data_IF_891009883107
#
_entry.id   IF_891009883107
#
_cell.length_a   1.000
_cell.length_b   1.000
_cell.length_c   1.000
_cell.angle_alpha   90.00
_cell.angle_beta   90.00
_cell.angle_gamma   90.00
#
_symmetry.space_group_name_H-M   'P 1'
#
loop_
_entity.id
_entity.type
_entity.pdbx_description
1 polymer ?
#
# COMPACT_ATOMS: atom_id res chain seq x y z
N UNK A 1 -14.74 -20.05 -2.43
CA UNK A 1 -15.66 -18.97 -3.25
C UNK A 1 -14.76 -18.97 -5.03
N UNK A 2 -15.78 -18.34 -5.61
CA UNK A 2 -15.96 -18.82 -7.15
C UNK A 2 -15.13 -17.16 -7.59
N UNK A 3 -14.02 -17.57 -8.71
CA UNK A 3 -13.22 -16.81 -9.35
C UNK A 3 -14.02 -15.10 -9.40
N UNK A 4 -15.39 -14.92 -9.78
CA UNK A 4 -16.12 -13.75 -9.59
C UNK A 4 -16.12 -13.61 -8.36
N UNK A 5 -16.53 -13.88 -7.58
CA UNK A 5 -16.47 -13.35 -6.13
C UNK A 5 -15.52 -13.00 -5.61
N UNK A 6 -14.37 -13.62 -5.79
CA UNK A 6 -13.05 -12.96 -5.06
C UNK A 6 -12.49 -11.69 -6.36
N UNK A 7 -13.05 -11.79 -7.39
CA UNK A 7 -12.39 -10.66 -8.49
C UNK A 7 -13.47 -9.20 -8.10
N UNK A 8 -14.68 -9.73 -7.85
CA UNK A 8 -15.80 -8.23 -7.71
C UNK A 8 -15.34 -7.51 -6.38
N UNK A 9 -14.99 -8.44 -5.05
CA UNK A 9 -14.12 -7.68 -3.79
C UNK A 9 -12.71 -7.24 -4.04
N UNK A 10 -12.04 -7.36 -4.93
CA UNK A 10 -10.71 -6.82 -5.03
C UNK A 10 -11.21 -5.55 -6.15
N UNK A 11 -12.19 -5.52 -6.71
CA UNK A 11 -12.53 -4.22 -7.36
C UNK A 11 -13.68 -3.42 -6.63
N UNK A 12 -13.85 -3.86 -5.52
CA UNK A 12 -14.67 -3.08 -4.61
C UNK A 12 -13.66 -2.77 -3.82
N UNK A 13 -12.51 -3.18 -3.06
CA UNK A 13 -11.76 -2.43 -2.33
C UNK A 13 -10.64 -1.40 -3.38
N UNK A 14 -10.74 -1.94 -4.23
CA UNK A 14 -10.11 -0.63 -5.68
C UNK A 14 -10.70 0.27 -5.49
N UNK A 15 -11.70 0.32 -6.08
CA UNK A 15 -12.90 1.49 -5.74
C UNK A 15 -13.01 2.51 -4.28
N UNK A 16 -12.42 1.68 -3.56
CA UNK A 16 -12.52 2.43 -1.72
C UNK A 16 -11.51 3.23 -2.05
N UNK A 17 -10.13 2.27 -2.13
CA UNK A 17 -9.07 3.44 -2.08
C UNK A 17 -9.35 4.49 -2.96
N UNK A 18 -9.74 4.53 -4.26
CA UNK A 18 -9.88 5.39 -5.00
C UNK A 18 -10.33 6.42 -4.43
N UNK A 19 -11.63 6.34 -3.47
CA UNK A 19 -12.72 7.18 -2.68
C UNK A 19 -11.67 7.90 -1.50
N UNK A 20 -10.61 6.68 -1.05
CA UNK A 20 -10.24 7.42 -0.18
C UNK A 20 -9.19 8.68 -0.29
N UNK A 21 -8.57 8.47 -1.54
CA UNK A 21 -7.65 9.13 -1.96
C UNK A 21 -8.39 10.55 -2.55
N UNK A 22 -9.47 10.52 -2.82
CA UNK A 22 -10.43 11.80 -3.37
C UNK A 22 -10.62 12.37 -2.08
N UNK A 23 -11.19 12.14 -0.77
CA UNK A 23 -11.36 12.72 -0.19
C UNK A 23 -9.97 12.99 0.75
N UNK A 24 -8.75 12.30 0.64
CA UNK A 24 -7.75 12.77 1.16
C UNK A 24 -6.98 14.54 0.21
N UNK A 25 -7.46 14.40 -0.93
CA UNK A 25 -6.98 15.68 -1.14
C UNK A 25 -7.76 16.93 -1.15
N UNK A 26 -9.25 16.68 -0.50
CA UNK A 26 -10.04 17.72 -0.26
C UNK A 26 -10.02 18.54 1.08
N UNK A 27 -9.93 19.78 0.72
CA UNK A 27 -9.74 20.37 1.91
C UNK A 27 -10.60 20.05 3.14
N UNK A 28 -10.22 20.30 4.23
CA UNK A 28 -10.81 19.88 5.78
C UNK A 28 -10.90 18.47 5.54
N UNK A 29 -11.22 17.98 4.62
CA UNK A 29 -11.16 16.31 4.80
C UNK A 29 -10.02 15.32 4.77
N UNK A 30 -9.33 15.91 5.25
CA UNK A 30 -8.10 14.86 4.79
C UNK A 30 -7.69 14.09 5.44
N UNK A 31 -7.65 14.48 7.23
CA UNK A 31 -7.93 13.31 8.28
C UNK A 31 -8.90 12.27 8.14
N UNK A 32 -10.39 12.50 7.89
CA UNK A 32 -10.84 11.47 7.40
C UNK A 32 -10.64 10.65 6.59
N UNK A 33 -10.25 11.41 5.13
CA UNK A 33 -9.69 10.37 4.15
C UNK A 33 -8.64 9.29 4.78
N UNK A 34 -8.08 9.77 5.30
CA UNK A 34 -6.57 9.12 6.52
C UNK A 34 -7.38 7.99 7.34
N UNK A 35 -8.39 8.25 8.17
CA UNK A 35 -8.94 7.22 8.72
C UNK A 35 -9.69 6.21 7.98
N UNK A 36 -10.39 6.44 6.09
CA UNK A 36 -11.21 5.59 5.63
C UNK A 36 -9.67 4.50 5.00
N UNK A 37 -9.02 5.84 4.68
CA UNK A 37 -7.72 4.45 3.63
C UNK A 37 -6.90 3.79 4.85
N UNK A 38 -7.23 3.84 5.96
CA UNK A 38 -6.42 3.23 7.33
C UNK A 38 -7.28 1.84 6.99
N UNK A 39 -8.81 1.88 7.34
CA UNK A 39 -9.94 1.05 7.39
C UNK A 39 -9.80 -0.02 6.24
N UNK A 40 -10.25 0.66 5.31
CA UNK A 40 -9.91 -0.14 3.84
C UNK A 40 -8.52 -1.05 3.51
N UNK A 41 -7.47 -0.50 3.97
CA UNK A 41 -6.44 -1.13 4.51
C UNK A 41 -6.54 -2.51 5.00
N UNK A 42 -6.78 -2.08 6.36
CA UNK A 42 -6.85 -2.86 7.32
C UNK A 42 -7.53 -4.49 6.68
N UNK A 43 -9.02 -3.87 5.76
CA UNK A 43 -9.84 -5.03 5.35
C UNK A 43 -9.08 -5.80 4.42
N UNK A 44 -8.12 -4.90 3.37
CA UNK A 44 -6.79 -5.57 2.05
C UNK A 44 -6.10 -6.42 2.67
N UNK A 45 -5.76 -6.32 4.00
CA UNK A 45 -4.57 -6.69 4.44
C UNK A 45 -5.31 -8.13 4.81
N UNK A 46 -6.25 -8.05 5.80
CA UNK A 46 -6.68 -9.26 6.18
C UNK A 46 -7.49 -9.88 4.60
N UNK A 47 -7.34 -9.66 4.23
CA UNK A 47 -8.41 -10.42 3.12
C UNK A 47 -6.97 -11.08 1.90
N UNK A 48 -6.10 -10.39 1.81
CA UNK A 48 -4.79 -11.00 1.27
C UNK A 48 -4.03 -11.86 2.10
N UNK A 49 -4.67 -12.34 3.21
CA UNK A 49 -4.21 -12.98 4.23
C UNK A 49 -4.63 -13.97 4.14
N UNK A 50 -5.93 -14.25 4.20
CA UNK A 50 -6.97 -15.25 4.31
C UNK A 50 -6.63 -16.29 2.46
N UNK A 51 -6.40 -15.01 1.28
CA UNK A 51 -6.10 -15.99 0.45
C UNK A 51 -4.69 -16.29 0.52
N UNK A 52 -3.79 -15.83 0.79
CA UNK A 52 -2.22 -16.46 1.09
C UNK A 52 -2.54 -17.73 2.15
N UNK A 53 -3.35 -18.12 3.08
CA UNK A 53 -2.86 -19.25 3.66
C UNK A 53 -3.42 -20.37 3.14
N UNK A 54 -5.06 -19.94 2.14
CA UNK A 54 -5.68 -20.98 1.23
C UNK A 54 -5.44 -21.18 -0.05
N UNK A 55 -4.56 -20.44 -0.63
CA UNK A 55 -3.73 -20.56 -2.14
C UNK A 55 -3.03 -21.71 -2.08
N UNK A 56 -2.53 -22.84 -1.16
CA UNK A 56 -1.98 -23.70 -1.40
C UNK A 56 -1.11 -24.27 -2.24
N UNK A 57 -0.76 -23.16 -2.48
CA UNK A 57 0.23 -23.03 -3.85
C UNK A 57 1.65 -23.25 -3.66
N UNK A 58 2.36 -24.37 -4.63
CA UNK A 58 3.42 -25.01 -4.71
C UNK A 58 4.16 -24.11 -5.54
N UNK A 59 3.55 -23.02 -6.40
CA UNK A 59 4.07 -22.11 -7.59
C UNK A 59 4.88 -21.06 -6.50
N UNK A 60 6.63 -20.53 -6.77
CA UNK A 60 7.19 -19.49 -6.41
C UNK A 60 6.21 -18.16 -6.52
N UNK A 61 6.23 -17.95 -7.69
CA UNK A 61 5.64 -16.47 -8.23
C UNK A 61 4.15 -16.07 -7.68
N UNK A 62 3.30 -16.50 -7.38
CA UNK A 62 2.13 -16.16 -7.11
C UNK A 62 2.32 -16.14 -5.27
N UNK A 63 2.93 -16.81 -5.04
CA UNK A 63 3.10 -16.87 -3.31
C UNK A 63 3.79 -16.03 -3.03
N UNK A 64 4.96 -15.32 -3.53
CA UNK A 64 5.95 -13.79 -3.58
C UNK A 64 4.68 -12.73 -4.31
N UNK A 65 4.03 -12.77 -4.88
CA UNK A 65 3.17 -11.53 -5.11
C UNK A 65 2.59 -11.87 -3.48
N UNK A 66 1.65 -12.67 -3.21
CA UNK A 66 0.89 -12.82 -2.29
C UNK A 66 1.47 -11.98 -0.57
N UNK A 67 2.83 -12.53 -0.77
CA UNK A 67 4.10 -12.14 0.34
C UNK A 67 4.50 -10.72 0.31
N UNK A 68 4.11 -10.04 -0.92
CA UNK A 68 4.98 -8.64 -1.16
C UNK A 68 3.87 -7.52 -0.85
N UNK A 69 2.71 -8.54 -1.34
CA UNK A 69 1.03 -7.46 -1.02
C UNK A 69 0.77 -7.75 0.53
N UNK A 70 0.71 -8.30 1.25
CA UNK A 70 0.86 -8.57 2.94
C UNK A 70 1.69 -7.85 3.62
N UNK A 71 3.25 -8.09 3.20
CA UNK A 71 4.54 -7.12 3.66
C UNK A 71 3.68 -5.72 3.45
N UNK A 72 3.70 -4.87 2.30
CA UNK A 72 3.33 -3.97 1.95
C UNK A 72 2.40 -3.67 2.44
N UNK A 73 1.36 -4.12 2.90
CA UNK A 73 0.18 -3.62 3.75
C UNK A 73 0.16 -3.50 4.95
N UNK A 74 0.83 -4.76 5.22
CA UNK A 74 1.35 -4.17 7.39
C UNK A 74 1.91 -3.11 7.02
N UNK A 75 3.31 -2.45 6.39
CA UNK A 75 3.89 -1.61 6.32
C UNK A 75 3.13 -0.53 6.08
N UNK A 76 2.32 -0.80 5.51
CA UNK A 76 1.71 0.64 5.17
C UNK A 76 0.19 1.05 6.43
N UNK A 77 -0.10 0.20 6.95
CA UNK A 77 -1.03 -0.02 8.01
C UNK A 77 -0.40 0.83 9.43
N UNK A 78 1.46 0.29 9.75
CA UNK A 78 2.10 0.95 10.35
C UNK A 78 2.11 2.59 10.36
N UNK A 79 2.65 2.86 9.18
CA UNK A 79 2.64 4.27 8.50
C UNK A 79 1.16 5.14 8.75
N UNK A 80 0.15 4.31 8.45
CA UNK A 80 -1.30 5.50 8.89
C UNK A 80 -1.28 5.42 10.03
N UNK A 81 -0.93 4.38 10.97
CA UNK A 81 -0.68 4.77 13.04
C UNK A 81 -0.48 6.17 12.72
N UNK A 82 0.94 6.08 12.07
CA UNK A 82 2.20 7.19 12.33
C UNK A 82 1.11 8.67 12.10
N UNK A 83 1.07 8.58 10.96
CA UNK A 83 -0.10 9.62 10.26
C UNK A 83 -1.39 9.96 11.01
N UNK A 84 -2.15 9.33 11.58
CA UNK A 84 -3.23 9.74 12.25
C UNK A 84 -3.31 9.90 13.72
N UNK A 85 -1.84 9.60 14.19
CA UNK A 85 -1.65 9.81 15.34
C UNK A 85 -1.16 11.39 15.48
N UNK A 86 -0.38 11.64 14.59
CA UNK A 86 0.29 13.02 14.20
C UNK A 86 -0.81 14.41 14.24
N UNK A 87 -1.42 13.72 13.05
CA UNK A 87 -2.33 14.50 12.70
C UNK A 87 -3.96 14.99 13.49
N UNK A 88 -4.22 13.74 14.55
CA UNK A 88 -4.84 14.40 15.75
C UNK A 88 -3.88 14.54 16.90
N UNK A 89 -2.89 14.63 17.21
CA UNK A 89 -2.14 15.45 17.87
C UNK A 89 -1.46 17.28 17.38
N UNK A 90 -1.62 17.26 15.94
CA UNK A 90 -1.63 18.34 15.64
C UNK A 90 -2.99 19.28 15.75
N UNK A 91 -4.12 18.27 15.74
CA UNK A 91 -5.51 18.84 15.93
C UNK A 91 -5.69 19.55 16.99
N UNK A 92 -5.83 18.41 18.05
CA UNK A 92 -6.23 18.63 19.65
C UNK A 92 -5.56 20.16 20.29
N UNK A 93 -3.90 20.23 19.66
CA UNK A 93 -3.14 21.61 20.08
C UNK A 93 -3.92 22.52 19.32
N UNK A 94 -3.80 22.93 18.20
CA UNK A 94 -4.23 23.78 17.48
C UNK A 94 -5.90 24.53 17.75
N UNK A 95 -6.90 22.80 17.99
CA UNK A 95 -8.12 23.78 18.73
C UNK A 95 -7.84 24.21 20.08
N UNK A 96 -7.17 23.42 20.76
CA UNK A 96 -6.47 23.97 22.11
C UNK A 96 -6.17 25.46 22.03
N UNK A 97 -5.28 25.86 21.20
CA UNK A 97 -3.96 27.19 21.52
C UNK A 97 -4.53 28.32 20.28
N UNK A 98 -5.89 28.06 19.23
CA UNK A 98 -5.96 29.27 18.33
C UNK A 98 -7.62 28.94 17.89
N UNK A 99 -8.50 28.01 18.80
CA UNK A 99 -9.66 28.30 18.53
C UNK A 99 -10.07 27.78 16.65
N UNK A 100 -9.02 27.59 15.77
CA UNK A 100 -9.72 27.62 14.05
C UNK A 100 -9.41 26.28 14.19
N UNK A 101 -9.74 25.58 12.10
CA UNK A 101 -9.42 24.52 12.17
C UNK A 101 -7.87 24.56 12.09
N UNK A 102 -7.33 23.64 11.67
CA UNK A 102 -5.76 23.28 11.43
C UNK A 102 -5.31 23.98 10.46
N UNK A 103 -3.89 24.40 10.20
CA UNK A 103 -3.27 24.72 8.91
C UNK A 103 -2.19 24.22 9.14
N UNK A 104 -2.10 23.80 8.51
CA UNK A 104 -0.40 22.50 9.31
C UNK A 104 1.05 23.61 8.33
N UNK A 105 1.62 23.77 9.45
CA UNK A 105 2.55 24.39 9.34
C UNK A 105 4.13 23.88 7.84
N UNK A 106 4.55 25.08 7.74
CA UNK A 106 5.14 24.92 5.54
C UNK A 106 6.35 23.93 5.83
N UNK A 107 6.46 23.96 7.11
CA UNK A 107 8.20 22.50 7.18
C UNK A 107 6.86 21.15 7.23
N UNK A 108 5.88 20.90 7.66
CA UNK A 108 4.98 19.92 7.89
C UNK A 108 4.18 19.44 6.54
N UNK A 109 4.04 20.80 5.76
CA UNK A 109 3.11 20.23 4.98
C UNK A 109 3.97 19.29 3.59
N UNK A 110 5.41 19.89 3.42
CA UNK A 110 6.20 19.15 2.06
C UNK A 110 6.42 17.78 2.38
N UNK A 111 6.58 17.60 3.89
CA UNK A 111 6.61 15.89 4.48
C UNK A 111 5.86 15.39 3.92
N UNK A 112 4.50 15.90 4.84
CA UNK A 112 3.02 15.24 4.51
C UNK A 112 2.38 15.10 2.67
N UNK A 113 3.01 16.00 1.72
CA UNK A 113 2.69 15.96 0.34
C UNK A 113 3.74 14.71 -0.03
N UNK A 114 5.06 14.41 0.25
CA UNK A 114 5.91 13.40 -0.05
C UNK A 114 5.13 11.53 0.16
N UNK A 115 4.64 12.03 1.87
CA UNK A 115 3.69 11.06 1.83
C UNK A 115 2.65 10.54 1.13
N UNK A 116 1.64 11.60 1.18
CA UNK A 116 0.91 11.36 0.08
C UNK A 116 0.81 11.14 -0.99
N UNK A 117 1.86 11.64 -1.98
CA UNK A 117 2.82 11.09 -3.16
C UNK A 117 3.31 9.38 -2.54
N UNK A 118 4.02 9.19 -2.13
CA UNK A 118 4.39 7.41 -2.06
C UNK A 118 3.25 6.93 -1.40
N UNK A 119 2.13 6.85 -1.13
CA UNK A 119 1.38 6.15 -0.44
C UNK A 119 0.22 5.87 -1.91
N UNK A 120 0.60 7.25 -2.91
CA UNK A 120 -0.87 6.66 -3.84
C UNK A 120 0.06 5.87 -5.07
N UNK A 121 1.89 6.01 -5.22
CA UNK A 121 2.64 5.16 -5.92
C UNK A 121 2.83 3.64 -5.57
N UNK A 122 2.82 3.63 -3.82
CA UNK A 122 2.70 2.19 -3.51
C UNK A 122 1.71 1.63 -4.00
N UNK A 123 0.55 2.33 -3.88
CA UNK A 123 -0.89 1.56 -3.80
C UNK A 123 -1.48 1.22 -5.61
N UNK A 124 -0.48 1.89 -6.25
CA UNK A 124 -0.83 2.06 -8.02
C UNK A 124 0.02 0.59 -8.28
N UNK A 125 1.15 0.43 -7.55
CA UNK A 125 1.97 -0.88 -7.67
C UNK A 125 1.42 -2.13 -7.29
N UNK A 126 1.02 -2.23 -6.08
CA UNK A 126 0.28 -3.08 -5.49
C UNK A 126 -1.03 -3.30 -6.31
N UNK A 127 -1.58 -2.50 -7.30
CA UNK A 127 -3.16 -3.02 -8.07
C UNK A 127 -2.46 -3.43 -9.00
N UNK A 128 -1.26 -2.77 -9.37
CA UNK A 128 -0.72 -3.87 -10.53
C UNK A 128 -0.24 -5.43 -10.59
N UNK A 129 0.29 -5.38 -9.82
CA UNK A 129 0.48 -6.98 -8.85
C UNK A 129 -1.18 -7.89 -9.00
N UNK A 130 -1.61 -7.33 -8.21
CA UNK A 130 -2.92 -7.89 -8.22
C UNK A 130 -3.97 -8.22 -9.55
N UNK A 131 -4.11 -7.12 -10.67
CA UNK A 131 -4.54 -7.28 -12.17
C UNK A 131 -3.06 -8.48 -12.72
N UNK A 132 -2.05 -8.47 -12.23
CA UNK A 132 -0.98 -9.68 -12.49
C UNK A 132 -1.85 -10.97 -11.99
N UNK A 133 -2.28 -11.36 -10.71
CA UNK A 133 -2.45 -11.93 -10.23
C UNK A 133 -3.87 -12.29 -10.62
N UNK A 134 -5.09 -11.94 -10.78
CA UNK A 134 -6.10 -11.91 -11.37
C UNK A 134 -6.31 -12.55 -12.56
N UNK A 135 -5.57 -11.93 -13.46
CA UNK A 135 -5.43 -12.32 -15.04
C UNK A 135 -5.10 -13.81 -15.53
N UNK A 136 -4.51 -14.66 -14.46
CA UNK A 136 -4.16 -15.68 -14.93
C UNK A 136 -2.85 -15.75 -15.56
N UNK A 137 -2.07 -16.79 -14.87
CA UNK A 137 -0.37 -17.35 -14.95
C UNK A 137 -0.12 -17.86 -16.09
N UNK A 138 -1.32 -18.26 -17.08
CA UNK A 138 -0.96 -19.34 -18.06
C UNK A 138 -0.16 -18.92 -19.37
N UNK A 139 0.81 -17.75 -18.73
CA UNK A 139 2.33 -17.34 -19.84
C UNK A 139 3.00 -17.60 -18.50
N UNK A 140 2.87 -17.79 -17.32
CA UNK A 140 3.84 -17.83 -15.99
C UNK A 140 4.34 -18.70 -16.13
N UNK A 141 3.48 -19.99 -16.01
CA UNK A 141 2.98 -21.08 -15.01
C UNK A 141 4.69 -22.22 -15.93
N UNK A 142 5.36 -22.07 -16.04
CA UNK A 142 6.20 -23.02 -16.52
C UNK A 142 6.74 -23.71 -15.95
N UNK A 143 7.11 -24.90 -15.83
CA UNK A 143 7.79 -25.74 -14.77
C UNK A 143 9.01 -25.60 -15.63
N UNK A 144 9.94 -25.85 -14.15
CA UNK A 144 11.26 -24.98 -14.72
C UNK A 144 12.60 -26.61 -15.77
N UNK A 145 11.80 -27.40 -15.59
CA UNK A 145 12.23 -28.47 -16.69
C UNK A 145 12.24 -28.42 -18.04
N UNK A 146 11.88 -27.03 -18.33
CA UNK A 146 11.92 -26.80 -19.70
C UNK A 146 13.03 -25.91 -20.63
N UNK A 147 14.20 -26.35 -19.64
CA UNK A 147 15.26 -25.70 -19.87
C UNK A 147 16.49 -25.67 -20.77
N UNK A 148 15.69 -26.01 -22.47
CA UNK A 148 16.42 -26.23 -23.07
C UNK A 148 16.66 -25.64 -24.58
N UNK A 149 16.68 -24.55 -24.75
CA UNK A 149 16.66 -23.23 -25.87
C UNK A 149 16.30 -21.75 -25.05
N UNK A 150 17.26 -21.18 -25.71
CA UNK A 150 17.26 -19.60 -25.04
C UNK A 150 15.96 -18.64 -25.52
N UNK A 151 15.37 -18.56 -26.62
CA UNK A 151 14.36 -18.71 -26.86
C UNK A 151 13.20 -18.79 -25.98
N UNK A 152 13.23 -19.61 -25.28
CA UNK A 152 12.37 -19.95 -24.07
C UNK A 152 12.88 -19.23 -22.97
N UNK A 153 13.91 -18.77 -22.77
CA UNK A 153 14.36 -17.90 -21.73
C UNK A 153 13.79 -16.60 -21.86
N UNK A 154 13.86 -16.00 -23.12
CA UNK A 154 13.03 -14.93 -23.23
C UNK A 154 11.67 -14.55 -23.08
N UNK A 155 11.13 -15.49 -23.83
CA UNK A 155 9.77 -15.83 -23.50
C UNK A 155 9.28 -16.17 -22.67
N UNK A 156 9.38 -16.76 -21.87
CA UNK A 156 8.98 -17.70 -20.49
C UNK A 156 9.36 -16.70 -19.11
N UNK A 157 11.03 -16.82 -19.01
CA UNK A 157 11.70 -16.31 -17.82
C UNK A 157 11.88 -14.69 -17.67
N UNK A 158 11.97 -14.07 -18.86
CA UNK A 158 12.11 -12.53 -18.82
C UNK A 158 10.56 -11.61 -18.11
N UNK A 159 9.31 -12.33 -18.50
CA UNK A 159 8.39 -11.31 -17.88
C UNK A 159 8.11 -12.50 -16.22
N UNK A 160 8.33 -13.80 -15.78
CA UNK A 160 8.88 -14.05 -14.17
C UNK A 160 9.78 -13.22 -13.41
N UNK A 161 10.66 -12.78 -14.19
CA UNK A 161 11.79 -12.20 -13.14
C UNK A 161 11.48 -10.36 -13.60
N UNK A 162 10.96 -10.09 -14.41
CA UNK A 162 10.31 -8.65 -14.41
C UNK A 162 9.38 -8.76 -12.66
N UNK A 163 8.14 -9.68 -12.96
CA UNK A 163 7.21 -9.84 -11.89
C UNK A 163 8.21 -9.73 -10.64
N UNK A 164 8.92 -10.73 -10.56
CA UNK A 164 9.67 -10.96 -8.90
C UNK A 164 10.43 -9.73 -8.51
N UNK A 165 10.93 -8.92 -9.22
CA UNK A 165 11.64 -7.55 -9.45
C UNK A 165 10.39 -6.72 -8.69
N UNK A 166 9.06 -6.94 -9.92
CA UNK A 166 7.99 -5.83 -9.43
C UNK A 166 8.44 -6.11 -7.77
N UNK A 167 7.64 -7.29 -7.53
CA UNK A 167 7.23 -7.22 -5.82
C UNK A 167 8.00 -7.05 -4.88
N UNK A 168 9.43 -6.66 -5.12
CA UNK A 168 9.87 -6.25 -4.51
C UNK A 168 10.22 -4.66 -4.36
N UNK A 169 9.70 -3.83 -5.02
CA UNK A 169 9.78 -2.54 -5.34
C UNK A 169 8.85 -1.96 -3.98
N UNK A 170 7.41 -2.31 -3.94
CA UNK A 170 6.39 -1.71 -2.95
C UNK A 170 7.20 -2.09 -1.77
N UNK A 171 7.52 -3.09 -1.33
CA UNK A 171 7.86 -3.42 0.18
C UNK A 171 9.22 -2.31 0.74
N UNK A 172 10.11 -2.25 -0.65
CA UNK A 172 11.50 -0.78 -0.25
C UNK A 172 10.67 -0.02 -0.12
N UNK A 173 9.92 0.64 -0.92
CA UNK A 173 8.95 2.20 -1.02
C UNK A 173 8.23 1.75 0.57
N UNK A 174 8.00 0.99 1.08
CA UNK A 174 6.62 0.96 2.19
C UNK A 174 8.16 0.76 3.73
N UNK A 175 9.18 0.46 3.39
CA UNK A 175 9.77 0.66 4.74
C UNK A 175 11.10 2.06 4.63
N UNK A 176 10.82 2.67 3.58
CA UNK A 176 10.95 4.29 2.90
C UNK A 176 10.12 4.92 3.80
N UNK A 177 8.74 4.70 3.75
CA UNK A 177 7.36 5.39 3.82
C UNK A 177 7.61 5.62 5.72
N UNK A 178 7.99 4.24 6.14
CA UNK A 178 8.06 4.08 7.52
C UNK A 178 8.80 4.74 8.18
N UNK A 179 10.26 5.02 7.84
CA UNK A 179 11.09 6.04 8.48
C UNK A 179 10.92 7.63 8.22
N UNK A 180 10.28 7.95 7.23
CA UNK A 180 9.46 9.38 6.88
C UNK A 180 8.42 9.74 7.41
N UNK A 181 7.40 8.72 8.28
CA UNK A 181 6.19 8.30 8.81
C UNK A 181 6.82 8.37 10.48
N UNK A 182 7.95 7.93 11.09
CA UNK A 182 8.32 8.18 11.92
C UNK A 182 9.41 9.16 12.69
N UNK A 183 9.86 9.91 11.51
CA UNK A 183 10.31 11.47 11.31
C UNK A 183 9.82 12.21 11.64
N UNK A 184 8.70 12.17 10.95
CA UNK A 184 6.95 13.07 10.92
C UNK A 184 6.40 12.85 12.17
N UNK A 185 6.04 11.98 12.75
CA UNK A 185 5.61 11.77 13.82
C UNK A 185 6.47 12.39 15.03
N UNK A 186 7.88 12.52 14.95
CA UNK A 186 9.11 12.73 16.20
C UNK A 186 9.26 14.19 16.24
N UNK A 187 9.10 14.61 14.79
CA UNK A 187 8.91 16.27 14.45
C UNK A 187 7.71 17.61 15.16
N UNK A 188 6.73 16.64 15.26
CA UNK A 188 5.70 17.30 15.84
C UNK A 188 5.37 16.79 17.37
N UNK A 189 5.98 15.70 17.76
CA UNK A 189 6.59 15.73 19.64
C UNK A 189 7.46 17.14 20.15
N UNK A 190 8.49 17.42 18.95
CA UNK A 190 9.78 18.23 19.46
C UNK A 190 9.05 19.78 19.52
N UNK A 191 7.93 19.85 18.30
CA UNK A 191 7.84 21.20 18.22
C UNK A 191 7.11 22.03 19.13
N UNK A 192 6.48 21.23 19.51
CA UNK A 192 5.12 21.31 20.48
C UNK A 192 5.13 20.57 21.54
N UNK A 193 6.83 20.58 22.33
CA UNK A 193 7.30 20.36 23.91
C UNK A 193 7.98 21.56 24.24
N UNK A 194 7.80 22.53 23.67
CA UNK A 194 7.67 23.89 24.32
C UNK A 194 6.90 24.90 24.59
#
# INVERSE_FOLDING_TARGET
MSKSVTFLNYTALLILYIVSFIVIYQKNTEIIGFYFLFVVNAVGVIYNLYYFTNAGSSQLIPTMIYLSLFISGLFHTICFIFVIMMISDMRVKYSNTYGTPMNIPPKYKIKFELFKRLTISTFALCAILLLILLNGFDFINIQLSNLGSIKNIIVYYFPQLLVLVTTLVPVIISCVQIVYANEFSMLSRRHFAK
#
